data_IF_620962315162
#
_entry.id   IF_620962315162
#
_cell.length_a   1.000
_cell.length_b   1.000
_cell.length_c   1.000
_cell.angle_alpha   90.00
_cell.angle_beta   90.00
_cell.angle_gamma   90.00
#
_symmetry.space_group_name_H-M   'P 1'
#
loop_
_entity.id
_entity.type
_entity.pdbx_description
1 polymer ?
#
# COMPACT_ATOMS: atom_id res chain seq x y z
N UNK A 1 -3.15 3.52 -21.18
CA UNK A 1 -3.35 4.91 -20.52
C UNK A 1 -3.59 4.89 -18.93
N UNK A 2 -2.81 4.82 -18.37
CA UNK A 2 -2.68 4.05 -16.79
C UNK A 2 -3.90 4.84 -16.27
N UNK A 3 -5.16 4.05 -15.34
CA UNK A 3 -6.05 4.72 -14.38
C UNK A 3 -5.16 4.67 -13.28
N UNK A 4 -3.84 5.60 -12.85
CA UNK A 4 -3.63 5.91 -12.11
C UNK A 4 -4.81 6.36 -10.91
N UNK A 5 -4.68 4.98 -9.98
CA UNK A 5 -5.68 5.23 -8.60
C UNK A 5 -5.12 5.74 -7.21
N UNK A 6 -6.03 6.44 -7.06
CA UNK A 6 -6.33 7.51 -5.88
C UNK A 6 -6.95 6.52 -4.48
N UNK A 7 -6.48 6.62 -3.52
CA UNK A 7 -7.19 6.00 -2.48
C UNK A 7 -6.94 6.93 -1.43
N UNK A 8 -7.69 6.86 -0.08
CA UNK A 8 -7.53 7.36 1.34
C UNK A 8 -7.97 6.18 1.73
N UNK A 9 -7.24 6.01 2.95
CA UNK A 9 -7.55 5.27 4.31
C UNK A 9 -7.58 6.09 5.67
N UNK A 10 -8.62 6.31 6.40
CA UNK A 10 -9.06 6.43 7.70
C UNK A 10 -9.42 5.69 8.82
N UNK A 11 -8.21 6.03 9.61
CA UNK A 11 -8.37 4.98 10.91
C UNK A 11 -7.82 5.47 12.19
N UNK A 12 -6.96 4.57 12.72
CA UNK A 12 -6.21 5.19 13.83
C UNK A 12 -4.73 4.35 13.90
N UNK A 13 -4.05 5.16 14.84
CA UNK A 13 -2.89 5.03 15.56
C UNK A 13 -2.88 4.82 17.26
N UNK A 14 -3.18 4.20 17.38
CA UNK A 14 -3.81 3.94 18.95
C UNK A 14 -5.00 5.07 19.18
N UNK A 15 -4.83 6.42 20.01
CA UNK A 15 -6.04 7.13 20.30
C UNK A 15 -5.89 8.77 19.12
N UNK A 16 -5.12 8.16 18.26
CA UNK A 16 -4.62 9.41 17.22
C UNK A 16 -5.26 9.07 16.27
N UNK A 17 -6.06 9.43 15.38
CA UNK A 17 -6.71 9.45 14.52
C UNK A 17 -5.70 9.65 13.18
N UNK A 18 -6.08 9.33 12.09
CA UNK A 18 -4.97 9.08 10.77
C UNK A 18 -5.59 9.40 9.78
N UNK A 19 -5.31 9.65 9.13
CA UNK A 19 -5.68 9.98 7.38
C UNK A 19 -4.33 9.95 6.20
N UNK A 20 -4.52 8.36 5.78
CA UNK A 20 -3.77 8.76 4.96
C UNK A 20 -4.03 8.77 3.40
N UNK A 21 -3.54 9.14 2.37
CA UNK A 21 -3.81 9.12 1.06
C UNK A 21 -3.01 9.00 0.27
N UNK A 22 -2.73 7.99 -0.66
CA UNK A 22 -1.60 7.78 -1.54
C UNK A 22 -2.40 7.91 -3.12
N UNK A 23 -1.90 9.24 -3.69
CA UNK A 23 -2.36 9.53 -5.46
C UNK A 23 -0.96 9.07 -6.15
N UNK A 24 -1.30 8.16 -7.01
CA UNK A 24 -0.37 8.29 -8.11
C UNK A 24 0.79 7.63 -7.20
N UNK A 25 1.13 6.51 -6.20
CA UNK A 25 2.41 6.46 -5.63
C UNK A 25 2.74 7.78 -4.91
N UNK A 26 2.04 9.04 -4.84
CA UNK A 26 2.12 9.84 -3.71
C UNK A 26 1.47 9.57 -2.28
N UNK A 27 2.56 9.58 -1.84
CA UNK A 27 1.60 9.93 -0.16
C UNK A 27 1.61 11.02 0.57
N UNK A 28 0.60 11.26 1.12
CA UNK A 28 0.04 12.79 1.98
C UNK A 28 -0.58 11.71 2.83
N UNK A 29 -1.10 13.07 4.08
CA UNK A 29 -1.59 12.37 5.22
C UNK A 29 -1.72 13.24 6.60
N UNK A 30 -2.15 12.88 7.59
CA UNK A 30 -1.96 13.32 8.94
C UNK A 30 -2.22 12.40 9.76
N UNK A 31 -1.58 12.58 10.82
CA UNK A 31 -0.39 12.98 10.78
C UNK A 31 0.60 12.77 10.13
N UNK A 32 1.62 13.85 10.02
CA UNK A 32 2.91 13.52 9.32
C UNK A 32 3.46 12.66 9.87
N UNK A 33 3.96 11.61 11.36
CA UNK A 33 4.18 11.04 11.62
C UNK A 33 3.71 9.42 10.54
N UNK A 34 2.53 9.34 11.22
CA UNK A 34 1.77 8.17 10.21
C UNK A 34 2.25 7.90 8.84
N UNK A 35 2.27 8.66 7.92
CA UNK A 35 2.67 9.20 6.83
C UNK A 35 4.40 8.61 6.42
N UNK A 36 4.89 9.21 7.59
CA UNK A 36 6.63 9.06 7.44
C UNK A 36 6.60 7.38 8.09
N UNK A 37 5.78 6.55 9.47
CA UNK A 37 5.84 5.20 9.29
C UNK A 37 5.88 4.64 8.17
N UNK A 38 4.48 4.72 7.55
CA UNK A 38 4.43 4.25 5.58
C UNK A 38 5.59 4.18 5.14
N UNK A 39 5.90 5.33 5.00
CA UNK A 39 7.28 5.36 3.84
C UNK A 39 8.34 4.53 4.55
N UNK A 40 8.76 4.81 5.83
CA UNK A 40 9.78 3.42 6.30
C UNK A 40 9.61 2.14 6.04
N UNK A 41 8.22 1.77 6.29
CA UNK A 41 7.92 0.16 6.28
C UNK A 41 7.79 -0.05 4.58
N UNK A 42 7.49 0.81 3.65
CA UNK A 42 8.00 0.31 2.32
C UNK A 42 9.30 0.55 1.76
N UNK A 43 10.12 1.58 2.07
CA UNK A 43 11.64 1.48 1.97
C UNK A 43 12.05 -0.05 3.01
N UNK A 44 11.81 0.00 4.16
CA UNK A 44 12.41 -1.55 4.57
C UNK A 44 11.63 -2.80 3.79
N UNK A 45 10.44 -3.00 2.80
CA UNK A 45 9.98 -3.42 1.79
C UNK A 45 11.13 -3.17 0.73
N UNK A 46 11.55 -2.52 0.06
CA UNK A 46 12.56 -1.89 -0.80
C UNK A 46 14.26 -2.89 -0.38
N UNK A 47 14.45 -2.14 0.60
CA UNK A 47 15.58 -2.99 0.92
C UNK A 47 15.58 -4.78 0.92
N UNK A 48 14.69 -5.01 1.16
CA UNK A 48 14.30 -6.80 1.70
C UNK A 48 14.46 -6.81 2.93
N UNK A 49 14.72 -6.02 3.92
CA UNK A 49 14.31 -6.14 5.82
C UNK A 49 13.10 -6.61 5.78
N UNK A 50 11.94 -6.41 5.12
CA UNK A 50 10.62 -6.78 4.93
C UNK A 50 9.84 -7.27 4.23
N UNK A 51 9.07 -8.84 4.28
CA UNK A 51 8.06 -8.54 3.43
C UNK A 51 6.73 -8.44 3.26
N UNK A 52 6.05 -7.82 2.61
CA UNK A 52 4.98 -7.96 2.65
C UNK A 52 4.15 -8.91 1.60
N UNK A 53 3.10 -9.72 2.14
CA UNK A 53 2.22 -11.02 1.24
C UNK A 53 1.12 -10.29 1.34
N UNK A 54 0.90 -9.55 0.22
CA UNK A 54 -0.32 -9.78 -0.51
C UNK A 54 -0.61 -11.05 -1.34
N UNK A 55 -1.88 -11.10 -1.22
CA UNK A 55 -2.65 -12.18 -2.63
C UNK A 55 -2.79 -11.52 -3.81
N UNK A 56 -1.87 -12.09 -4.67
CA UNK A 56 -2.27 -11.70 -6.20
C UNK A 56 -3.94 -12.25 -6.70
N UNK A 57 -5.16 -11.73 -6.39
CA UNK A 57 -5.45 -12.21 -7.34
C UNK A 57 -5.31 -11.93 -8.75
N UNK A 58 -5.18 -13.02 -9.39
CA UNK A 58 -5.32 -12.68 -11.01
C UNK A 58 -6.55 -11.68 -11.54
N UNK A 59 -6.17 -10.38 -11.59
CA UNK A 59 -6.77 -9.38 -12.03
C UNK A 59 -6.03 -9.54 -13.46
N UNK A 60 -6.84 -10.32 -14.30
CA UNK A 60 -6.64 -11.09 -15.82
C UNK A 60 -6.50 -9.22 -16.16
N UNK A 61 -5.30 -8.59 -16.80
CA UNK A 61 -5.39 -7.90 -17.86
C UNK A 61 -4.80 -6.08 -16.69
N UNK A 62 -4.45 -6.40 -15.54
CA UNK A 62 -4.64 -5.09 -15.00
C UNK A 62 -2.86 -5.40 -14.19
N UNK A 63 -1.64 -5.63 -14.58
CA UNK A 63 0.02 -5.25 -13.61
C UNK A 63 0.01 -3.98 -12.81
N UNK A 64 -0.80 -2.56 -13.10
CA UNK A 64 -1.15 -1.56 -12.73
C UNK A 64 -1.51 -1.63 -11.25
N UNK A 65 -2.07 -2.39 -10.66
CA UNK A 65 -3.23 -1.89 -9.32
C UNK A 65 -1.95 -2.59 -8.47
N UNK A 66 -0.72 -3.24 -8.87
CA UNK A 66 -0.26 -3.84 -8.00
C UNK A 66 0.28 -2.63 -6.71
N UNK A 67 0.77 -1.17 -7.11
CA UNK A 67 1.43 -0.45 -6.11
C UNK A 67 0.18 -0.28 -5.12
N UNK A 68 -1.17 0.40 -5.76
CA UNK A 68 -1.68 1.20 -4.91
C UNK A 68 -2.33 -0.33 -4.08
N UNK A 69 -2.35 -1.42 -4.25
CA UNK A 69 -2.30 -2.62 -3.27
C UNK A 69 -1.17 -2.88 -2.28
N UNK A 70 -0.39 -2.66 -2.70
CA UNK A 70 1.08 -2.67 -1.74
C UNK A 70 1.02 -2.04 -0.82
N UNK A 71 0.30 -0.45 -0.96
CA UNK A 71 0.57 0.77 -0.29
C UNK A 71 -0.79 0.56 0.84
N UNK A 72 -1.82 0.15 0.37
CA UNK A 72 -2.94 -0.17 1.48
C UNK A 72 -2.76 -1.30 2.51
N UNK A 73 -1.60 -2.08 1.86
CA UNK A 73 -1.45 -3.53 2.38
C UNK A 73 -0.71 -2.95 4.00
N UNK A 74 0.33 -2.13 3.50
CA UNK A 74 1.32 -1.42 4.04
C UNK A 74 0.32 -0.70 5.57
N UNK A 75 -0.56 0.33 4.88
CA UNK A 75 -1.35 1.12 5.70
C UNK A 75 -2.13 0.35 6.59
N UNK A 76 -2.39 -0.80 6.24
CA UNK A 76 -3.73 -1.62 7.20
C UNK A 76 -2.70 -2.92 7.97
N UNK A 77 -1.91 -2.95 7.92
CA UNK A 77 -0.41 -3.09 9.22
C UNK A 77 -0.34 -2.25 9.61
N UNK A 78 0.04 -1.10 9.76
CA UNK A 78 0.71 -0.26 10.83
C UNK A 78 -0.45 0.84 11.32
N UNK A 79 -1.79 0.35 10.57
CA UNK A 79 -2.94 0.98 11.78
C UNK A 79 -4.11 0.57 11.52
N UNK A 80 -4.90 0.87 12.98
CA UNK A 80 -6.28 0.35 12.49
C UNK A 80 -7.19 0.99 11.70
N UNK A 81 -7.28 0.37 10.22
CA UNK A 81 -8.40 1.51 9.59
C UNK A 81 -10.06 1.17 9.21
N UNK A 82 -10.53 1.47 9.93
CA UNK A 82 -12.22 2.09 9.97
C UNK A 82 -12.86 2.08 8.45
N UNK A 83 -11.83 2.32 7.59
CA UNK A 83 -12.89 2.74 6.39
C UNK A 83 -11.61 3.37 5.46
N UNK A 84 -12.15 3.31 3.97
CA UNK A 84 -11.35 3.51 3.16
C UNK A 84 -12.64 4.27 1.62
N UNK A 85 -11.74 4.96 1.36
CA UNK A 85 -12.47 6.12 -0.15
C UNK A 85 -11.15 6.04 -1.45
N UNK A 86 -12.12 6.26 -2.69
CA UNK A 86 -10.95 6.13 -3.64
C UNK A 86 -11.42 4.65 -4.65
N UNK A 87 -10.66 4.90 -5.74
CA UNK A 87 -11.26 4.14 -6.83
C UNK A 87 -10.26 3.11 -7.35
N UNK A 88 -9.31 2.43 -6.48
CA UNK A 88 -8.78 1.04 -6.07
C UNK A 88 -10.15 0.58 -5.34
N UNK A 89 -10.09 -0.73 -5.96
CA UNK A 89 -10.62 -1.51 -5.55
C UNK A 89 -10.26 -2.42 -4.16
N UNK A 90 -11.48 -1.88 -3.15
CA UNK A 90 -10.75 -2.93 -1.83
C UNK A 90 -11.08 -4.80 -2.21
N UNK A 91 -9.98 -5.27 -2.57
CA UNK A 91 -10.35 -6.75 -1.84
C UNK A 91 -9.25 -7.81 -0.97
N UNK A 92 -10.67 -8.29 -0.26
CA UNK A 92 -10.32 -8.42 1.04
C UNK A 92 -8.87 -9.30 1.64
N UNK A 93 -8.37 -8.95 2.47
CA UNK A 93 -6.69 -9.73 2.97
C UNK A 93 -7.50 -11.41 3.57
N UNK A 94 -6.95 -12.04 3.30
CA UNK A 94 -7.32 -13.68 3.48
C UNK A 94 -5.59 -13.82 3.77
N UNK A 95 -5.22 -14.42 5.12
CA UNK A 95 -3.84 -15.19 5.43
C UNK A 95 -4.17 -16.18 4.43
N UNK A 96 -3.25 -15.90 3.44
CA UNK A 96 -2.56 -17.39 3.00
C UNK A 96 -1.16 -17.39 2.30
N UNK A 97 -0.46 -18.21 2.51
CA UNK A 97 0.89 -19.07 1.52
C UNK A 97 1.41 -18.01 0.57
N UNK A 98 1.92 -16.58 0.99
CA UNK A 98 2.57 -15.52 0.07
C UNK A 98 3.44 -16.30 -1.22
N UNK A 99 2.86 -15.78 -2.49
CA UNK A 99 4.17 -15.72 -3.92
C UNK A 99 5.53 -15.05 -3.48
N UNK A 100 6.49 -15.48 -3.38
CA UNK A 100 7.13 -13.80 -3.59
C UNK A 100 7.17 -13.37 -4.64
N UNK A 101 6.68 -11.89 -4.66
CA UNK A 101 6.80 -11.69 -6.01
C UNK A 101 8.52 -11.93 -6.86
N UNK A 102 8.24 -12.36 -7.95
CA UNK A 102 9.79 -12.17 -8.72
C UNK A 102 10.42 -10.39 -8.45
N UNK A 103 11.23 -10.49 -8.03
CA UNK A 103 11.83 -9.36 -7.43
C UNK A 103 12.14 -8.18 -8.26
N UNK A 104 12.22 -8.09 -9.36
CA UNK A 104 12.45 -7.25 -10.27
C UNK A 104 11.06 -6.24 -10.83
N UNK A 105 10.29 -7.03 -10.70
CA UNK A 105 8.92 -6.11 -10.82
C UNK A 105 8.64 -5.37 -9.64
N UNK A 106 8.92 -5.99 -8.64
CA UNK A 106 8.43 -5.58 -7.23
C UNK A 106 9.46 -4.15 -6.99
N UNK A 107 10.43 -4.29 -7.48
CA UNK A 107 11.85 -3.15 -7.27
C UNK A 107 11.10 -2.22 -8.18
N UNK A 108 10.93 -2.12 -9.06
CA UNK A 108 10.01 -1.30 -10.13
C UNK A 108 9.05 -0.88 -9.89
N UNK A 109 8.57 -1.60 -9.10
CA UNK A 109 7.17 -1.40 -8.29
C UNK A 109 7.71 0.03 -7.52
N UNK A 110 8.14 -0.25 -6.84
CA UNK A 110 8.27 0.70 -5.22
C UNK A 110 9.43 2.31 -5.64
N UNK A 111 9.92 2.00 -6.68
CA UNK A 111 10.84 3.07 -7.19
C UNK A 111 9.84 3.85 -7.84
N UNK A 112 8.77 3.19 -8.09
CA UNK A 112 7.75 4.45 -9.15
C UNK A 112 6.72 5.04 -7.90
N UNK A 113 6.83 4.21 -6.51
CA UNK A 113 6.81 5.35 -5.07
C UNK A 113 7.81 6.15 -4.91
N UNK A 114 7.32 7.82 -5.16
CA UNK A 114 7.79 8.70 -4.65
C UNK A 114 7.91 8.99 -3.02
N UNK A 115 9.18 8.91 -2.69
CA UNK A 115 9.24 9.10 -1.34
C UNK A 115 9.61 11.03 -1.06
#
# INVERSE_FOLDING_TARGET
>A
MFKKGRFTGYGKMGDVPVTITCDNGALSGEPQEAVQKVKEYLDAIRTGEKFIYYLYYEFEGEEDARIPLCVKAVIQELFDIERWEGDVPCYGFKYGPGVPIDDEDFQDLLQRIQM
#
